data_IF_335246426811
#
_entry.id   IF_335246426811
#
_cell.length_a   1.000
_cell.length_b   1.000
_cell.length_c   1.000
_cell.angle_alpha   90.00
_cell.angle_beta   90.00
_cell.angle_gamma   90.00
#
_symmetry.space_group_name_H-M   'P 1'
#
loop_
_entity.id
_entity.type
_entity.pdbx_description
1 polymer ?
#
# COMPACT_ATOMS: atom_id res chain seq x y z
N UNK A 1 -26.17 -18.62 -34.17
CA UNK A 1 -24.75 -18.11 -33.71
C UNK A 1 -25.41 -17.69 -32.27
N UNK A 2 -25.06 -19.19 -31.47
CA UNK A 2 -25.54 -19.13 -30.40
C UNK A 2 -24.47 -18.56 -29.80
N UNK A 3 -25.22 -17.51 -28.67
CA UNK A 3 -24.05 -16.58 -28.10
C UNK A 3 -24.08 -17.25 -26.26
N UNK A 4 -22.39 -17.70 -26.23
CA UNK A 4 -22.35 -18.34 -24.97
C UNK A 4 -22.05 -17.52 -23.87
N UNK A 5 -23.01 -17.04 -23.63
CA UNK A 5 -23.55 -16.29 -22.38
C UNK A 5 -23.54 -16.95 -21.13
N UNK A 6 -21.98 -17.32 -20.89
CA UNK A 6 -21.98 -18.31 -19.51
C UNK A 6 -22.15 -16.85 -18.38
N UNK A 7 -23.26 -16.82 -17.21
CA UNK A 7 -23.10 -15.97 -16.36
C UNK A 7 -22.30 -16.58 -15.57
N UNK A 8 -21.74 -15.64 -15.01
CA UNK A 8 -20.39 -15.38 -13.94
C UNK A 8 -20.95 -15.73 -12.47
N UNK A 9 -20.91 -16.61 -12.07
CA UNK A 9 -21.61 -17.52 -10.95
C UNK A 9 -21.10 -17.48 -9.63
N UNK A 10 -19.89 -16.53 -9.72
CA UNK A 10 -19.83 -16.55 -8.00
C UNK A 10 -18.32 -15.85 -8.68
N UNK A 11 -18.23 -14.26 -8.02
CA UNK A 11 -17.19 -13.37 -8.00
C UNK A 11 -16.23 -13.96 -7.09
N UNK A 12 -15.06 -14.95 -7.24
CA UNK A 12 -13.99 -15.24 -6.13
C UNK A 12 -13.01 -13.54 -5.57
N UNK A 13 -13.24 -13.79 -4.55
CA UNK A 13 -12.42 -11.95 -3.96
C UNK A 13 -11.26 -13.20 -3.73
N UNK A 14 -9.89 -12.25 -3.82
CA UNK A 14 -8.23 -12.57 -3.68
C UNK A 14 -7.90 -11.60 -3.11
N UNK A 15 -7.60 -11.94 -2.12
CA UNK A 15 -6.61 -10.81 -0.85
C UNK A 15 -5.40 -10.92 -1.15
N UNK A 16 -4.69 -9.92 -1.69
CA UNK A 16 -3.30 -9.98 -1.30
C UNK A 16 -2.67 -9.38 -0.51
N UNK A 17 -1.70 -9.45 0.45
CA UNK A 17 -1.08 -8.90 1.85
C UNK A 17 0.17 -8.66 1.12
N UNK A 18 0.17 -7.28 1.06
CA UNK A 18 1.80 -6.70 1.02
C UNK A 18 2.42 -6.30 2.14
N UNK A 19 3.42 -6.82 1.89
CA UNK A 19 4.30 -6.79 3.39
C UNK A 19 5.25 -6.15 3.18
N UNK A 20 6.33 -5.50 3.87
CA UNK A 20 7.38 -4.92 3.71
C UNK A 20 8.58 -4.89 4.67
N UNK A 21 9.66 -5.21 4.71
CA UNK A 21 10.68 -5.54 5.35
C UNK A 21 12.10 -4.65 5.28
N UNK A 22 12.40 -3.65 6.40
CA UNK A 22 13.58 -3.01 6.17
C UNK A 22 13.54 -1.92 5.18
N UNK A 23 12.12 -1.37 4.51
CA UNK A 23 12.07 -0.01 4.32
C UNK A 23 12.58 1.43 4.40
N UNK A 24 13.68 1.49 3.70
CA UNK A 24 14.78 2.22 3.63
C UNK A 24 13.82 3.78 3.64
N UNK A 25 13.79 4.68 4.61
CA UNK A 25 12.58 5.71 4.35
C UNK A 25 14.67 7.00 5.03
N UNK A 26 14.79 7.54 3.38
CA UNK A 26 15.90 8.18 3.72
C UNK A 26 14.94 9.61 4.03
N UNK A 27 16.14 10.00 5.22
CA UNK A 27 16.18 11.02 6.57
C UNK A 27 15.64 10.05 7.55
N UNK A 28 15.23 8.78 7.58
CA UNK A 28 14.39 7.98 8.68
C UNK A 28 15.32 7.67 9.58
N UNK A 29 16.03 8.18 10.14
CA UNK A 29 17.39 7.18 10.62
C UNK A 29 16.90 7.83 12.22
N UNK A 30 17.93 7.10 12.98
CA UNK A 30 17.98 7.24 14.91
C UNK A 30 18.47 8.89 14.86
N UNK A 31 18.73 9.39 13.93
CA UNK A 31 19.13 10.79 14.00
C UNK A 31 17.98 12.34 13.82
N UNK A 32 16.69 11.43 13.48
CA UNK A 32 15.84 12.16 13.51
C UNK A 32 15.39 12.84 14.84
N UNK A 33 15.74 14.14 14.93
CA UNK A 33 15.73 14.97 16.04
C UNK A 33 14.41 16.15 15.79
N UNK A 34 13.62 16.37 16.67
CA UNK A 34 13.19 17.81 16.67
C UNK A 34 13.90 18.99 16.74
N UNK A 35 13.57 20.24 16.28
CA UNK A 35 14.28 21.76 16.50
C UNK A 35 13.72 21.96 17.93
N UNK A 36 13.05 21.12 18.61
CA UNK A 36 12.23 21.80 19.43
C UNK A 36 12.97 21.06 21.07
N UNK A 37 14.65 21.41 20.65
CA UNK A 37 15.19 21.27 22.63
C UNK A 37 15.24 22.15 23.32
N UNK A 38 14.23 22.79 23.26
CA UNK A 38 13.76 23.55 24.71
C UNK A 38 12.19 23.61 25.14
N UNK A 39 12.11 21.89 24.97
CA UNK A 39 11.01 21.21 25.71
C UNK A 39 9.75 20.83 25.18
N UNK A 40 9.80 20.53 23.67
CA UNK A 40 8.55 20.23 22.56
C UNK A 40 8.71 18.96 22.35
N UNK A 41 7.08 18.81 22.11
CA UNK A 41 6.28 17.11 22.13
C UNK A 41 6.94 16.81 20.81
N UNK A 42 6.98 15.12 20.81
CA UNK A 42 7.95 14.09 20.42
C UNK A 42 7.60 14.68 18.76
N UNK A 43 8.88 14.10 17.84
CA UNK A 43 9.32 14.20 16.58
C UNK A 43 8.26 13.32 15.69
N UNK A 44 7.05 14.21 15.52
CA UNK A 44 6.13 13.31 14.46
C UNK A 44 6.61 13.81 13.17
N UNK A 45 6.86 13.07 12.37
CA UNK A 45 7.18 13.32 11.01
C UNK A 45 6.39 12.14 9.87
N UNK A 46 4.84 13.60 9.36
CA UNK A 46 4.07 13.20 8.35
C UNK A 46 4.91 12.67 6.84
N UNK A 47 4.16 11.07 6.55
CA UNK A 47 4.56 11.14 5.47
C UNK A 47 3.35 10.89 4.30
N UNK A 48 3.87 10.49 3.43
CA UNK A 48 2.83 9.93 2.33
C UNK A 48 2.78 8.13 1.25
N UNK A 49 2.80 7.37 1.66
CA UNK A 49 3.36 6.13 0.91
C UNK A 49 2.53 6.29 0.20
N UNK A 50 2.96 6.34 -1.73
CA UNK A 50 2.06 6.20 -2.73
C UNK A 50 2.90 4.89 -3.68
N UNK A 51 2.18 3.59 -4.27
CA UNK A 51 2.81 3.12 -4.71
C UNK A 51 1.81 2.17 -5.36
N UNK A 52 1.92 1.89 -7.00
CA UNK A 52 0.66 1.07 -7.81
C UNK A 52 0.87 -0.49 -7.41
N UNK A 53 -0.37 -1.43 -7.51
CA UNK A 53 -0.31 -2.82 -7.38
C UNK A 53 -0.42 -2.78 -8.92
N UNK A 54 0.21 -3.68 -9.77
CA UNK A 54 -0.23 -3.99 -11.12
C UNK A 54 -0.69 -5.64 -10.88
N UNK A 55 -1.95 -5.90 -11.18
CA UNK A 55 -2.11 -7.66 -11.54
C UNK A 55 -2.75 -7.46 -13.05
N UNK A 56 -2.56 -8.96 -13.00
CA UNK A 56 -2.48 -9.73 -14.44
C UNK A 56 -3.51 -10.83 -14.05
N UNK A 57 -4.73 -10.95 -15.12
CA UNK A 57 -5.70 -11.85 -15.60
C UNK A 57 -5.36 -12.71 -16.73
N UNK A 58 -5.52 -13.94 -16.63
CA UNK A 58 -5.52 -14.73 -17.56
C UNK A 58 -6.89 -15.56 -17.81
N UNK A 59 -7.98 -14.83 -18.41
CA UNK A 59 -9.66 -15.39 -18.15
C UNK A 59 -9.65 -16.51 -19.28
N UNK A 60 -9.01 -16.66 -20.33
CA UNK A 60 -9.20 -17.89 -21.18
C UNK A 60 -7.82 -18.33 -21.90
N UNK A 61 -6.82 -18.61 -20.83
CA UNK A 61 -5.43 -18.84 -20.83
C UNK A 61 -4.97 -17.32 -21.48
N UNK A 62 -4.14 -17.38 -21.91
CA UNK A 62 -3.23 -16.19 -22.52
C UNK A 62 -3.96 -15.38 -23.96
N UNK A 63 -5.16 -16.13 -24.59
CA UNK A 63 -5.89 -15.17 -25.16
C UNK A 63 -6.69 -13.97 -25.00
N UNK A 64 -6.97 -14.22 -23.69
CA UNK A 64 -8.12 -13.00 -23.01
C UNK A 64 -7.13 -12.57 -21.72
N UNK A 65 -6.31 -11.46 -21.92
CA UNK A 65 -5.47 -10.67 -20.56
C UNK A 65 -6.19 -9.26 -20.04
N UNK A 66 -6.51 -9.48 -18.93
CA UNK A 66 -6.92 -8.48 -18.63
C UNK A 66 -5.71 -7.72 -16.96
N UNK A 67 -5.96 -6.46 -17.49
CA UNK A 67 -4.59 -5.99 -16.64
C UNK A 67 -5.71 -4.78 -15.32
N UNK A 68 -5.55 -4.83 -14.42
CA UNK A 68 -5.79 -4.08 -13.18
C UNK A 68 -4.65 -3.18 -12.59
N UNK A 69 -4.86 -2.15 -12.60
CA UNK A 69 -3.89 -1.46 -12.38
C UNK A 69 -4.62 -0.63 -10.74
N UNK A 70 -4.04 -0.74 -9.27
CA UNK A 70 -4.51 0.05 -8.39
C UNK A 70 -3.83 0.77 -8.05
N UNK A 71 -4.34 2.14 -7.69
CA UNK A 71 -3.10 2.72 -6.77
C UNK A 71 -3.54 3.03 -5.66
N UNK A 72 -2.54 2.82 -4.57
CA UNK A 72 -2.43 3.00 -3.20
C UNK A 72 -2.16 4.25 -2.57
N UNK A 73 -2.39 4.53 -1.76
CA UNK A 73 -2.11 6.11 -1.07
C UNK A 73 -2.41 5.95 0.89
N UNK A 74 -1.15 5.85 1.06
CA UNK A 74 -1.45 5.07 2.70
C UNK A 74 -0.73 6.69 3.38
N UNK A 75 -1.39 7.28 4.12
CA UNK A 75 -0.87 8.31 5.33
C UNK A 75 0.22 7.40 6.44
N UNK A 76 1.22 8.06 6.92
CA UNK A 76 1.60 7.49 8.28
C UNK A 76 2.06 8.59 8.70
N UNK A 77 2.60 8.75 9.89
CA UNK A 77 3.08 9.33 11.30
C UNK A 77 4.73 8.40 11.49
N UNK A 78 5.78 9.25 11.23
CA UNK A 78 6.89 8.31 11.43
C UNK A 78 7.20 9.15 13.24
N UNK A 79 7.22 7.96 13.84
CA UNK A 79 7.87 8.89 15.11
C UNK A 79 9.23 7.57 15.47
N UNK A 80 10.24 8.88 16.28
CA UNK A 80 11.66 8.36 16.90
C UNK A 80 11.82 7.25 17.26
N UNK A 81 10.36 7.37 18.31
CA UNK A 81 10.82 6.30 19.26
C UNK A 81 9.79 4.90 18.92
N UNK A 82 8.92 4.63 18.20
CA UNK A 82 8.74 3.60 17.57
C UNK A 82 9.68 3.13 16.31
N UNK A 83 10.56 3.87 15.80
CA UNK A 83 11.76 3.09 14.67
C UNK A 83 12.16 1.79 14.45
N UNK A 84 12.16 1.11 13.70
CA UNK A 84 12.17 -0.83 13.46
C UNK A 84 10.67 -1.56 14.31
N UNK A 85 10.01 -0.90 15.09
CA UNK A 85 8.42 -1.53 14.98
C UNK A 85 8.31 -1.85 13.68
N UNK A 86 7.41 -3.15 14.05
CA UNK A 86 6.24 -3.55 12.71
C UNK A 86 5.14 -2.14 12.31
N UNK A 87 4.62 -1.48 11.49
CA UNK A 87 4.00 -0.74 11.44
C UNK A 87 2.72 -1.25 10.57
N UNK A 88 1.10 -1.55 10.67
CA UNK A 88 0.13 -1.66 10.20
C UNK A 88 -0.40 -0.07 9.54
N UNK A 89 -0.71 -0.53 8.16
CA UNK A 89 -0.82 0.76 7.41
C UNK A 89 -2.32 0.02 6.86
N UNK A 90 -3.23 -0.64 7.16
CA UNK A 90 -3.92 -1.41 6.65
C UNK A 90 -5.19 -0.43 6.42
N UNK A 91 -5.22 0.17 7.90
CA UNK A 91 -6.40 1.24 7.68
C UNK A 91 -6.39 2.77 7.58
N UNK A 92 -5.39 3.20 7.09
CA UNK A 92 -4.56 4.36 6.84
C UNK A 92 -4.79 4.23 5.18
N UNK A 93 -4.96 3.31 4.34
CA UNK A 93 -4.90 3.64 3.09
C UNK A 93 -6.00 3.83 2.22
N UNK A 94 -5.91 4.33 1.14
CA UNK A 94 -6.42 4.78 0.53
C UNK A 94 -6.22 3.96 -0.86
N UNK A 95 -7.36 3.48 -1.32
CA UNK A 95 -7.34 2.86 -2.61
C UNK A 95 -7.77 3.14 -4.11
N UNK A 96 -7.40 3.71 -5.01
CA UNK A 96 -7.80 4.04 -6.41
C UNK A 96 -8.17 3.16 -7.49
N UNK A 97 -8.68 3.07 -7.96
CA UNK A 97 -9.03 2.45 -9.12
C UNK A 97 -8.16 3.52 -10.24
N UNK A 98 -7.43 2.82 -11.17
CA UNK A 98 -6.61 4.12 -12.30
C UNK A 98 -7.25 3.84 -13.38
#
# INVERSE_FOLDING_TARGET
MEEFNLSQRRGRVVVVAVGGRQMPLYGGGSSLTSRAEEGGAPTVVPLQLSFTVRSRAHLLGHLVTSEFHRHVRCSLALRKERLGEPLDLADDCQYGDG
#
